data_IF_425082732127
#
_entry.id   IF_425082732127
#
_cell.length_a   1.000
_cell.length_b   1.000
_cell.length_c   1.000
_cell.angle_alpha   90.00
_cell.angle_beta   90.00
_cell.angle_gamma   90.00
#
_symmetry.space_group_name_H-M   'P 1'
#
loop_
_entity.id
_entity.type
_entity.pdbx_description
1 polymer ?
#
# COMPACT_ATOMS: atom_id res chain seq x y z
N UNK A 1 -7.11 -5.35 17.58
CA UNK A 1 -6.59 -4.51 16.57
C UNK A 1 -7.40 -3.42 15.74
N UNK A 2 -7.26 -2.47 15.20
CA UNK A 2 -8.12 -1.86 14.31
C UNK A 2 -8.06 -1.67 13.13
N UNK A 3 -8.77 -1.97 12.23
CA UNK A 3 -8.44 -2.65 11.01
C UNK A 3 -8.45 -0.95 9.90
N UNK A 4 -7.96 -0.86 8.94
CA UNK A 4 -8.06 0.26 8.19
C UNK A 4 -9.05 0.49 7.43
N UNK A 5 -10.05 0.83 8.02
CA UNK A 5 -11.68 1.36 7.64
C UNK A 5 -11.67 2.59 6.90
N UNK A 6 -12.72 2.42 5.96
CA UNK A 6 -13.08 3.76 5.29
C UNK A 6 -13.72 4.58 5.89
N UNK A 7 -13.70 5.01 7.51
CA UNK A 7 -14.33 6.02 8.12
C UNK A 7 -14.11 7.31 8.54
N UNK A 8 -14.17 7.97 8.39
CA UNK A 8 -13.32 9.42 8.61
C UNK A 8 -12.43 9.50 10.27
N UNK A 9 -13.30 8.98 10.87
CA UNK A 9 -12.23 9.20 12.37
C UNK A 9 -11.41 7.78 12.05
N UNK A 10 -11.36 6.87 11.55
CA UNK A 10 -10.59 5.89 11.40
C UNK A 10 -9.00 6.93 10.28
N UNK A 11 -9.15 7.35 9.31
CA UNK A 11 -8.82 8.36 8.72
C UNK A 11 -7.93 9.40 9.87
N UNK A 12 -8.29 9.99 9.99
CA UNK A 12 -7.62 10.86 11.07
C UNK A 12 -7.17 10.73 12.09
N UNK A 13 -7.47 9.13 12.99
CA UNK A 13 -6.81 8.45 13.60
C UNK A 13 -4.97 8.06 13.09
N UNK A 14 -5.48 7.83 11.87
CA UNK A 14 -4.18 7.40 11.15
C UNK A 14 -3.30 8.40 10.79
N UNK A 15 -4.03 9.52 10.74
CA UNK A 15 -2.97 10.41 10.67
C UNK A 15 -2.12 11.04 11.58
N UNK A 16 -2.94 11.27 12.98
CA UNK A 16 -2.54 11.96 13.85
C UNK A 16 -1.19 10.82 14.51
N UNK A 17 -1.67 9.23 14.55
CA UNK A 17 -0.49 8.62 14.87
C UNK A 17 0.55 8.42 14.10
N UNK A 18 0.56 8.85 12.92
CA UNK A 18 1.59 9.05 12.06
C UNK A 18 3.09 9.95 12.75
N UNK A 19 2.70 10.32 13.71
CA UNK A 19 3.55 11.58 14.60
C UNK A 19 5.11 11.07 15.05
N UNK A 20 4.83 9.71 15.90
CA UNK A 20 5.29 9.03 16.31
C UNK A 20 5.80 7.97 15.85
N UNK A 21 7.48 7.48 15.87
CA UNK A 21 8.09 5.92 15.26
C UNK A 21 7.04 5.01 15.97
N UNK A 22 6.47 4.48 16.94
CA UNK A 22 6.13 3.52 17.40
C UNK A 22 5.01 3.77 16.57
N UNK A 23 4.04 4.64 16.43
CA UNK A 23 2.57 4.70 15.59
C UNK A 23 2.76 4.64 14.74
N UNK A 24 3.93 4.91 13.65
CA UNK A 24 4.19 4.60 11.99
C UNK A 24 4.82 3.23 11.97
N UNK A 25 5.07 2.53 12.98
CA UNK A 25 5.64 1.35 12.92
C UNK A 25 4.27 0.55 12.96
N UNK A 26 3.04 0.84 13.88
CA UNK A 26 2.03 0.17 14.07
C UNK A 26 1.15 0.33 12.83
N UNK A 27 0.97 1.51 12.24
CA UNK A 27 0.00 1.84 10.83
C UNK A 27 1.14 1.15 9.91
N UNK A 28 2.40 0.95 9.75
CA UNK A 28 2.77 0.28 8.76
C UNK A 28 2.15 -1.20 8.21
N UNK A 29 2.13 -1.93 9.53
CA UNK A 29 1.92 -3.32 9.97
C UNK A 29 0.48 -3.12 9.76
N UNK A 30 -0.26 -2.48 10.21
CA UNK A 30 -1.99 -2.25 9.53
C UNK A 30 -2.32 -2.35 8.93
N UNK A 31 -1.59 -1.72 7.91
CA UNK A 31 -1.52 -1.45 6.35
C UNK A 31 -1.54 -3.22 5.91
N UNK A 32 -0.18 -3.92 5.99
CA UNK A 32 0.00 -4.77 5.64
C UNK A 32 -0.96 -6.33 6.02
N UNK A 33 -1.24 -6.00 7.15
CA UNK A 33 -2.39 -6.89 7.58
C UNK A 33 -3.86 -6.75 6.86
N UNK A 34 -4.05 -5.22 6.88
CA UNK A 34 -5.60 -5.28 5.95
C UNK A 34 -5.18 -6.04 4.84
N UNK A 35 -4.10 -6.33 3.97
CA UNK A 35 -4.20 -7.05 2.70
C UNK A 35 -3.49 -8.49 3.00
N UNK A 36 -3.83 -9.17 4.32
CA UNK A 36 -3.91 -9.85 4.76
C UNK A 36 -1.83 -10.31 4.24
N UNK A 37 -0.95 -9.50 4.68
CA UNK A 37 0.55 -9.78 4.15
C UNK A 37 0.43 -10.14 2.72
N UNK A 38 0.00 -9.82 1.90
CA UNK A 38 0.43 -9.87 0.51
C UNK A 38 0.80 -8.84 -0.68
N UNK A 39 1.73 -8.99 -1.07
CA UNK A 39 2.27 -7.70 -2.07
C UNK A 39 0.84 -7.66 -3.03
N UNK A 40 0.21 -6.48 -3.63
CA UNK A 40 -0.95 -5.62 -4.12
C UNK A 40 -0.34 -6.02 -5.32
N UNK A 41 1.01 -5.73 -5.78
CA UNK A 41 1.31 -5.62 -7.43
C UNK A 41 1.24 -7.54 -7.78
N UNK A 42 2.22 -8.17 -7.26
CA UNK A 42 2.62 -9.50 -7.28
C UNK A 42 1.62 -10.30 -6.68
N UNK A 43 1.09 -10.28 -5.90
CA UNK A 43 -0.35 -11.41 -5.40
C UNK A 43 0.57 -12.50 -4.53
N UNK A 44 1.93 -12.44 -4.09
CA UNK A 44 2.57 -13.34 -3.75
C UNK A 44 2.53 -12.96 -1.94
N UNK A 45 2.56 -14.04 -1.34
CA UNK A 45 2.21 -13.77 0.16
C UNK A 45 3.73 -13.81 0.96
N UNK A 46 4.00 -12.79 1.91
CA UNK A 46 5.00 -12.73 2.66
C UNK A 46 5.09 -12.58 3.96
N UNK A 47 6.02 -12.95 4.80
CA UNK A 47 5.84 -12.79 5.95
C UNK A 47 6.13 -10.91 6.25
N UNK A 48 5.74 -10.50 7.45
CA UNK A 48 4.84 -8.87 7.45
C UNK A 48 6.20 -8.10 7.26
N UNK A 49 7.66 -9.03 7.87
CA UNK A 49 8.52 -7.96 7.82
C UNK A 49 9.30 -7.79 6.59
N UNK A 50 8.81 -9.08 5.82
CA UNK A 50 9.41 -8.67 4.38
C UNK A 50 9.12 -7.68 3.12
N UNK A 51 7.63 -7.18 3.65
CA UNK A 51 6.89 -6.66 3.18
C UNK A 51 7.64 -5.22 3.65
N UNK A 52 7.02 -4.12 2.37
CA UNK A 52 7.11 -3.02 2.25
C UNK A 52 5.65 -2.36 2.21
N UNK A 53 5.98 -0.82 2.59
CA UNK A 53 4.86 0.12 2.52
C UNK A 53 5.00 1.02 1.13
N UNK A 54 4.44 0.87 0.40
CA UNK A 54 4.43 1.67 -1.41
C UNK A 54 3.10 2.75 -1.51
N UNK A 55 3.73 4.01 -1.85
CA UNK A 55 3.12 5.02 -2.23
C UNK A 55 2.41 4.35 -3.80
N UNK A 56 1.20 4.20 -4.43
CA UNK A 56 0.22 4.13 -5.35
C UNK A 56 0.77 4.95 -6.14
N UNK A 57 0.77 6.27 -6.04
CA UNK A 57 0.71 7.34 -6.56
C UNK A 57 2.39 8.30 -5.52
N UNK A 58 3.42 8.27 -6.24
CA UNK A 58 4.40 7.97 -6.12
C UNK A 58 4.50 9.39 -5.20
N UNK A 59 5.62 9.59 -3.90
CA UNK A 59 6.07 10.83 -3.46
C UNK A 59 6.47 12.32 -4.29
N UNK A 60 7.04 11.54 -5.42
CA UNK A 60 7.93 12.87 -6.17
C UNK A 60 6.76 12.88 -7.06
N UNK A 61 5.54 12.23 -6.82
CA UNK A 61 4.62 12.54 -8.20
C UNK A 61 3.38 13.37 -7.45
N UNK A 62 3.50 14.01 -6.34
CA UNK A 62 2.84 14.41 -5.20
C UNK A 62 1.41 13.50 -4.53
N UNK A 63 2.05 12.18 -4.52
CA UNK A 63 1.24 10.83 -4.05
C UNK A 63 1.27 11.13 -2.56
N UNK A 64 0.24 11.51 -1.25
CA UNK A 64 0.22 11.77 -0.07
C UNK A 64 0.57 10.39 0.53
N UNK A 65 0.70 10.12 1.60
CA UNK A 65 1.02 9.73 3.03
C UNK A 65 -0.37 9.40 4.08
N UNK A 66 -1.26 8.59 3.02
CA UNK A 66 -2.52 8.29 3.68
C UNK A 66 -2.85 7.01 3.27
N UNK A 67 -3.90 6.36 3.99
CA UNK A 67 -4.19 4.77 3.95
C UNK A 67 -4.51 4.60 2.62
N UNK A 68 -5.17 5.42 1.90
CA UNK A 68 -5.89 5.62 0.41
C UNK A 68 -4.66 5.16 -0.50
N UNK A 69 -3.79 5.51 0.02
CA UNK A 69 -2.58 5.54 -1.27
C UNK A 69 -1.24 4.78 -0.58
N UNK A 70 -1.45 4.02 0.37
CA UNK A 70 -0.44 3.16 0.72
C UNK A 70 -0.91 1.47 0.60
N UNK A 71 -0.01 0.57 0.00
CA UNK A 71 -0.13 -0.41 0.13
C UNK A 71 1.06 -1.18 0.24
N UNK A 72 0.84 -2.45 0.75
CA UNK A 72 1.51 -3.31 0.66
C UNK A 72 2.66 -3.82 -0.50
N UNK A 73 3.64 -3.61 -0.46
CA UNK A 73 4.57 -4.53 -1.31
C UNK A 73 5.90 -5.07 -1.38
N UNK A 74 5.86 -5.99 -1.68
CA UNK A 74 7.41 -6.91 -1.83
C UNK A 74 8.25 -6.13 -2.47
N UNK A 75 9.63 -6.44 -1.95
CA UNK A 75 10.85 -5.36 -2.28
C UNK A 75 10.74 -5.18 -3.70
N UNK A 76 11.07 -5.92 -4.38
CA UNK A 76 11.46 -6.58 -6.08
C UNK A 76 10.18 -5.68 -6.34
N UNK A 77 9.17 -5.40 -5.96
CA UNK A 77 7.70 -4.90 -6.72
C UNK A 77 7.97 -3.37 -6.15
N UNK A 78 8.02 -3.21 -5.20
CA UNK A 78 8.52 -1.55 -4.79
C UNK A 78 9.50 -1.17 -5.83
N UNK A 79 10.40 -1.53 -5.28
CA UNK A 79 11.71 -1.32 -6.39
C UNK A 79 11.55 -1.00 -7.82
N UNK A 80 11.28 -2.25 -8.25
CA UNK A 80 10.57 -2.17 -10.19
C UNK A 80 9.48 -1.00 -10.03
N UNK A 81 8.47 -1.01 -9.41
CA UNK A 81 8.26 0.30 -10.01
C UNK A 81 8.30 1.92 -9.55
N UNK A 82 9.40 2.31 -8.21
CA UNK A 82 9.56 3.12 -8.18
C UNK A 82 8.83 4.56 -8.34
N UNK A 83 8.99 5.36 -8.89
CA UNK A 83 7.89 6.49 -9.27
C UNK A 83 7.09 6.24 -10.43
N UNK A 84 7.11 5.73 -10.81
CA UNK A 84 6.36 5.11 -12.62
C UNK A 84 5.07 4.78 -12.05
N UNK A 85 4.18 4.86 -12.99
CA UNK A 85 2.98 5.16 -12.82
C UNK A 85 2.29 3.62 -12.58
N UNK A 86 1.95 3.32 -11.75
CA UNK A 86 1.83 1.86 -11.13
C UNK A 86 0.92 1.19 -12.26
N UNK A 87 -0.10 1.36 -12.83
CA UNK A 87 -1.16 0.67 -13.79
C UNK A 87 -0.20 0.46 -15.12
N UNK A 88 0.63 1.28 -15.88
CA UNK A 88 1.36 0.72 -17.26
C UNK A 88 2.50 0.22 -16.45
N UNK A 89 3.35 0.26 -15.08
CA UNK A 89 4.34 -0.75 -14.98
C UNK A 89 4.05 -1.51 -14.68
N UNK A 90 2.37 -2.32 -13.98
CA UNK A 90 2.50 -3.50 -13.43
C UNK A 90 1.88 -4.56 -14.89
N UNK A 91 1.36 -3.56 -15.58
CA UNK A 91 0.73 -4.34 -16.77
C UNK A 91 2.35 -4.95 -17.73
N UNK A 92 3.25 -3.98 -17.83
CA UNK A 92 4.06 -4.19 -18.29
C UNK A 92 5.20 -5.63 -17.64
N UNK A 93 5.19 -5.60 -15.93
CA UNK A 93 6.05 -6.64 -15.41
C UNK A 93 5.26 -7.57 -15.41
N UNK A 94 3.94 -7.33 -14.80
CA UNK A 94 2.93 -8.67 -14.44
C UNK A 94 1.91 -9.42 -15.29
N UNK A 95 1.91 -8.22 -16.46
CA UNK A 95 0.89 -8.63 -17.05
C UNK A 95 -0.61 -7.76 -16.98
N UNK A 96 -1.94 -8.44 -17.22
CA UNK A 96 -3.43 -7.53 -17.31
C UNK A 96 -3.63 -9.20 -16.61
N UNK A 97 -3.63 -8.16 -15.28
CA UNK A 97 -4.40 -9.10 -13.90
C UNK A 97 -5.68 -8.14 -13.30
N UNK A 98 -6.62 -8.62 -13.91
CA UNK A 98 -7.80 -7.77 -13.51
C UNK A 98 -7.61 -7.82 -12.46
N UNK A 99 -8.25 -8.88 -11.80
CA UNK A 99 -8.46 -9.04 -10.02
C UNK A 99 -7.47 -8.14 -9.62
N UNK A 100 -6.01 -8.30 -9.63
CA UNK A 100 -5.03 -7.11 -8.65
C UNK A 100 -5.24 -5.79 -9.30
N UNK A 101 -5.29 -5.40 -10.27
CA UNK A 101 -6.04 -3.79 -11.33
C UNK A 101 -7.04 -3.54 -10.47
N UNK A 102 -8.23 -3.97 -10.12
CA UNK A 102 -9.39 -3.99 -9.53
C UNK A 102 -9.38 -3.48 -7.69
N UNK A 103 -8.33 -4.48 -7.17
CA UNK A 103 -8.45 -4.11 -6.00
C UNK A 103 -7.24 -2.62 -5.75
N UNK A 104 -6.98 -2.58 -6.10
CA UNK A 104 -5.92 -1.41 -6.50
C UNK A 104 -7.38 -0.45 -6.65
N UNK A 105 -7.36 -0.14 -7.81
CA UNK A 105 -8.17 0.77 -7.89
C UNK A 105 -9.39 1.16 -6.85
N UNK A 106 -10.23 0.33 -6.26
CA UNK A 106 -10.90 0.11 -5.17
C UNK A 106 -10.19 0.50 -3.99
N UNK A 107 -8.94 0.88 -3.78
CA UNK A 107 -8.55 0.73 -2.61
C UNK A 107 -8.30 2.31 -2.65
N UNK A 108 -7.69 3.08 -3.85
CA UNK A 108 -7.53 4.21 -4.01
C UNK A 108 -8.13 4.99 -4.89
N UNK A 109 -9.13 4.79 -4.62
CA UNK A 109 -10.80 5.56 -4.90
C UNK A 109 -11.19 6.50 -3.88
#
# INVERSE_FOLDING_TARGET
MTPLLPTPEHYLFNLITMTSPQAKKLWRRAIKQHFNCQCVYCGNNYEINELTIDHVKAKTNGGESIASNLVPACRSCNQGKGSSNWLGWMRQTHGYIPDREQLIHAHIS
#
